data_IF_755939470506
#
_entry.id   IF_755939470506
#
_cell.length_a   1.000
_cell.length_b   1.000
_cell.length_c   1.000
_cell.angle_alpha   90.00
_cell.angle_beta   90.00
_cell.angle_gamma   90.00
#
_symmetry.space_group_name_H-M   'P 1'
#
loop_
_entity.id
_entity.type
_entity.pdbx_description
1 polymer ?
#
# COMPACT_ATOMS: atom_id res chain seq x y z
N UNK A 1 -60.60 10.29 59.00
CA UNK A 1 -60.00 9.81 60.47
C UNK A 1 -58.54 10.26 59.88
N UNK A 2 -57.89 11.60 59.74
CA UNK A 2 -57.64 12.12 60.34
C UNK A 2 -56.27 12.05 61.39
N UNK A 3 -55.00 13.00 60.97
CA UNK A 3 -54.49 13.31 61.17
C UNK A 3 -52.97 13.55 61.18
N UNK A 4 -52.58 14.55 60.60
CA UNK A 4 -52.19 16.06 61.31
C UNK A 4 -50.65 16.20 60.76
N UNK A 5 -50.49 17.28 60.68
CA UNK A 5 -49.18 18.03 59.82
C UNK A 5 -49.03 18.27 61.20
N UNK A 6 -47.15 18.13 60.95
CA UNK A 6 -46.28 18.72 61.65
C UNK A 6 -45.19 19.56 61.13
N UNK A 7 -44.76 20.83 60.83
CA UNK A 7 -44.05 21.73 60.45
C UNK A 7 -43.01 21.65 61.28
N UNK A 8 -41.71 21.61 60.96
CA UNK A 8 -40.17 21.67 61.59
C UNK A 8 -39.94 23.19 61.44
N UNK A 9 -39.36 24.18 62.07
CA UNK A 9 -39.38 25.61 61.35
C UNK A 9 -37.88 25.12 60.80
N UNK A 10 -37.66 26.23 59.75
CA UNK A 10 -36.58 26.90 59.70
C UNK A 10 -35.16 27.15 60.09
N UNK A 11 -33.94 27.05 60.40
CA UNK A 11 -32.54 27.26 61.23
C UNK A 11 -32.04 28.07 59.97
N UNK A 12 -31.90 29.10 59.75
CA UNK A 12 -30.70 29.74 59.24
C UNK A 12 -29.27 29.38 60.05
N UNK A 13 -28.47 29.11 59.13
CA UNK A 13 -27.33 29.21 59.40
C UNK A 13 -26.62 30.18 58.48
N UNK A 14 -25.39 30.98 58.77
CA UNK A 14 -25.40 32.04 58.22
C UNK A 14 -24.00 31.60 57.66
N UNK A 15 -23.01 31.81 56.58
CA UNK A 15 -21.67 32.22 56.37
C UNK A 15 -20.75 31.07 56.81
N UNK A 16 -20.20 30.12 55.63
CA UNK A 16 -18.89 29.48 55.39
C UNK A 16 -18.51 29.74 53.92
N UNK A 17 -18.24 31.12 54.18
CA UNK A 17 -17.21 31.51 52.56
C UNK A 17 -16.23 30.76 52.80
N UNK A 18 -15.61 29.49 52.43
CA UNK A 18 -14.58 28.37 52.45
C UNK A 18 -14.01 28.28 51.36
N UNK A 19 -13.32 29.53 50.79
CA UNK A 19 -11.77 29.62 50.04
C UNK A 19 -11.87 28.47 48.76
N UNK A 20 -12.27 28.56 48.15
CA UNK A 20 -11.99 27.65 46.87
C UNK A 20 -10.50 28.09 46.31
N UNK A 21 -9.63 27.53 47.27
CA UNK A 21 -8.35 27.39 46.72
C UNK A 21 -8.42 27.18 45.43
N UNK A 22 -7.68 28.55 44.56
CA UNK A 22 -6.97 28.51 43.22
C UNK A 22 -5.93 27.38 43.18
N UNK A 23 -6.02 26.02 43.12
CA UNK A 23 -5.24 24.87 42.63
C UNK A 23 -4.34 25.85 41.65
N UNK A 24 -2.96 26.50 41.45
CA UNK A 24 -2.07 26.75 41.15
C UNK A 24 -1.85 25.98 39.80
N UNK A 25 -2.75 26.35 38.52
CA UNK A 25 -2.20 25.93 37.36
C UNK A 25 -0.66 25.84 37.48
N UNK A 26 -0.13 24.46 37.15
CA UNK A 26 1.10 24.01 37.43
C UNK A 26 1.39 24.19 35.99
N UNK A 27 2.74 24.97 35.60
CA UNK A 27 3.03 25.43 34.68
C UNK A 27 3.17 24.43 33.44
N UNK A 28 2.85 24.72 32.55
CA UNK A 28 2.67 23.67 31.14
C UNK A 28 4.04 22.93 31.16
N UNK A 29 5.53 23.73 31.55
CA UNK A 29 6.16 22.69 31.20
C UNK A 29 6.93 21.76 32.71
N UNK A 30 6.31 21.95 33.84
CA UNK A 30 6.08 21.39 35.00
C UNK A 30 5.38 19.95 34.93
N UNK A 31 4.12 20.30 33.71
CA UNK A 31 3.49 19.04 33.79
C UNK A 31 4.12 18.42 32.19
N UNK A 32 4.90 18.56 31.27
CA UNK A 32 5.37 17.88 31.22
C UNK A 32 6.81 17.27 31.40
N UNK A 33 7.68 17.64 32.09
CA UNK A 33 8.74 16.87 32.79
C UNK A 33 8.11 15.88 33.69
N UNK A 34 6.63 16.40 34.46
CA UNK A 34 5.85 15.01 34.56
C UNK A 34 5.57 13.57 34.08
N UNK A 35 4.89 14.31 32.86
CA UNK A 35 4.70 13.23 31.82
C UNK A 35 5.75 12.28 31.36
N UNK A 36 7.01 13.03 31.01
CA UNK A 36 7.73 12.26 30.61
C UNK A 36 8.81 11.00 31.83
N UNK A 37 8.56 12.02 33.15
CA UNK A 37 9.09 10.96 33.79
C UNK A 37 8.15 9.70 34.41
N UNK A 38 7.30 9.90 34.14
CA UNK A 38 6.21 8.09 34.51
C UNK A 38 6.29 7.83 32.84
N UNK A 39 6.14 8.37 31.98
CA UNK A 39 6.51 7.66 30.43
C UNK A 39 7.78 6.95 30.19
N UNK A 40 9.13 7.32 31.46
CA UNK A 40 10.44 7.25 30.94
C UNK A 40 10.73 5.76 30.22
N UNK A 41 9.94 4.62 30.84
CA UNK A 41 10.24 3.30 30.60
C UNK A 41 9.40 3.45 29.14
N UNK A 42 8.08 3.74 28.62
CA UNK A 42 7.49 3.66 27.62
C UNK A 42 8.85 4.69 26.21
N UNK A 43 8.91 5.30 26.98
CA UNK A 43 10.01 6.01 25.57
C UNK A 43 10.91 5.06 25.77
N UNK A 44 11.91 4.66 26.87
CA UNK A 44 12.91 3.94 26.47
C UNK A 44 12.60 2.65 25.77
N UNK A 45 12.01 2.32 25.77
CA UNK A 45 11.58 1.11 24.72
C UNK A 45 11.05 1.34 23.41
N UNK A 46 10.87 2.88 23.02
CA UNK A 46 10.42 3.22 21.66
C UNK A 46 11.75 3.98 21.10
N UNK A 47 12.74 3.98 22.28
CA UNK A 47 14.03 4.81 21.28
C UNK A 47 14.75 3.90 20.79
N UNK A 48 15.13 2.90 20.36
CA UNK A 48 15.72 1.98 19.52
C UNK A 48 15.04 1.85 18.44
N UNK A 49 13.51 1.82 18.54
CA UNK A 49 13.27 1.90 17.25
C UNK A 49 12.71 2.72 16.31
N UNK A 50 12.65 4.09 17.46
CA UNK A 50 13.13 5.73 16.80
C UNK A 50 14.40 6.03 16.07
N UNK A 51 15.40 5.25 16.77
CA UNK A 51 16.85 4.96 16.53
C UNK A 51 16.95 4.85 15.23
N UNK A 52 16.60 3.69 15.00
CA UNK A 52 16.30 2.38 13.27
C UNK A 52 15.78 3.79 12.55
N UNK A 53 14.73 3.76 12.64
CA UNK A 53 13.76 5.00 11.77
C UNK A 53 14.62 6.26 11.64
N UNK A 54 15.40 6.65 12.18
CA UNK A 54 15.94 7.70 11.71
C UNK A 54 17.20 7.35 10.92
N UNK A 55 18.12 6.49 11.29
CA UNK A 55 19.08 5.87 10.86
C UNK A 55 19.00 5.74 9.45
N UNK A 56 17.87 4.46 9.21
CA UNK A 56 17.62 3.61 8.16
C UNK A 56 16.38 3.97 6.85
N UNK A 57 15.72 5.09 7.82
CA UNK A 57 14.40 5.83 7.02
C UNK A 57 14.58 7.05 6.76
N UNK A 58 15.28 8.14 7.27
CA UNK A 58 15.40 9.72 7.23
C UNK A 58 16.71 9.79 7.02
N UNK A 59 18.29 9.22 7.32
CA UNK A 59 19.21 9.68 7.25
C UNK A 59 19.02 9.67 5.73
N UNK A 60 18.76 8.27 4.74
CA UNK A 60 19.13 8.49 3.10
C UNK A 60 18.15 9.28 2.82
N UNK A 61 17.32 9.86 3.12
CA UNK A 61 16.64 10.86 1.95
C UNK A 61 17.31 11.91 2.12
N UNK A 62 18.49 12.65 3.22
CA UNK A 62 19.65 13.55 2.67
C UNK A 62 20.59 13.47 1.49
N UNK A 63 20.21 11.98 1.03
CA UNK A 63 20.92 11.71 -0.54
C UNK A 63 20.24 12.29 -1.61
N UNK A 64 18.95 12.54 -1.25
CA UNK A 64 17.96 13.39 -2.32
C UNK A 64 18.29 14.57 -2.53
N UNK A 65 19.31 14.99 -2.08
CA UNK A 65 20.31 16.76 -2.39
C UNK A 65 21.10 15.93 -3.26
N UNK A 66 21.14 15.40 -3.53
CA UNK A 66 21.98 14.99 -4.95
C UNK A 66 21.60 15.31 -6.20
N UNK A 67 19.84 15.05 -6.44
CA UNK A 67 19.43 15.68 -7.33
C UNK A 67 19.26 16.86 -7.68
N UNK A 68 20.06 17.84 -7.04
CA UNK A 68 20.15 19.54 -7.20
C UNK A 68 21.66 19.84 -7.43
N UNK A 69 22.73 18.21 -7.36
CA UNK A 69 24.00 18.76 -7.63
C UNK A 69 24.08 17.84 -8.88
N UNK A 70 25.90 18.12 -9.08
CA UNK A 70 26.44 17.13 -10.01
C UNK A 70 27.84 16.21 -9.00
N UNK A 71 26.81 15.51 -8.30
CA UNK A 71 27.14 14.86 -7.09
C UNK A 71 28.48 13.78 -8.06
N UNK A 72 29.64 13.90 -7.49
CA UNK A 72 30.94 13.30 -7.31
C UNK A 72 30.92 12.48 -6.34
N UNK A 73 31.33 11.46 -6.11
CA UNK A 73 31.59 10.77 -5.14
C UNK A 73 32.95 10.48 -4.42
N UNK A 74 33.62 11.07 -5.17
CA UNK A 74 35.56 11.40 -4.57
C UNK A 74 35.19 13.01 -3.71
N UNK A 75 34.37 14.03 -4.11
CA UNK A 75 33.71 15.31 -3.73
C UNK A 75 33.30 15.15 -2.77
N UNK A 76 31.96 14.44 -2.49
CA UNK A 76 31.19 13.99 -1.27
C UNK A 76 29.92 15.14 -1.50
N UNK A 77 28.68 14.91 -0.44
CA UNK A 77 27.92 15.97 -0.35
C UNK A 77 28.06 17.29 -0.57
N UNK A 78 29.25 18.00 0.14
CA UNK A 78 29.50 19.13 0.72
C UNK A 78 30.38 19.86 -0.64
N UNK A 79 30.88 18.82 -1.26
CA UNK A 79 32.02 19.64 -1.95
C UNK A 79 31.51 19.62 -3.97
N UNK A 80 30.52 18.80 -3.92
CA UNK A 80 29.67 18.81 -5.20
C UNK A 80 29.20 19.96 -5.43
N UNK A 81 29.42 20.32 -7.14
CA UNK A 81 29.05 21.19 -7.56
C UNK A 81 27.39 21.48 -7.39
N UNK A 82 26.96 22.52 -6.90
CA UNK A 82 24.93 22.88 -7.15
C UNK A 82 24.98 23.34 -8.72
N UNK A 83 23.67 22.57 -9.56
CA UNK A 83 22.89 22.93 -10.59
C UNK A 83 21.93 22.87 -10.97
N UNK A 84 21.37 23.17 -9.04
CA UNK A 84 19.84 23.34 -9.38
C UNK A 84 19.05 22.18 -10.05
N UNK A 85 18.22 22.51 -11.27
CA UNK A 85 17.15 21.89 -11.90
C UNK A 85 17.64 21.13 -12.91
N UNK A 86 19.16 21.34 -13.38
CA UNK A 86 19.54 20.66 -14.80
C UNK A 86 18.80 19.37 -14.71
N UNK A 87 19.67 18.16 -13.87
CA UNK A 87 19.03 17.08 -13.66
C UNK A 87 17.71 17.01 -14.08
N UNK A 88 16.89 17.39 -13.05
CA UNK A 88 15.47 17.26 -14.53
C UNK A 88 14.91 17.63 -15.46
N UNK A 89 15.71 18.81 -15.80
CA UNK A 89 15.56 18.80 -17.34
C UNK A 89 16.05 18.20 -18.40
N UNK A 90 17.54 17.58 -18.05
CA UNK A 90 18.07 15.88 -18.66
C UNK A 90 16.74 14.94 -18.68
N UNK A 91 16.40 14.72 -17.56
CA UNK A 91 15.28 13.45 -17.04
C UNK A 91 14.15 13.81 -17.91
N UNK A 92 13.60 14.96 -17.79
CA UNK A 92 12.45 15.31 -18.63
C UNK A 92 12.49 15.71 -20.48
N UNK A 93 14.05 15.71 -20.54
CA UNK A 93 14.24 15.46 -22.22
C UNK A 93 14.80 14.16 -22.87
N UNK A 94 14.37 13.73 -21.76
CA UNK A 94 15.36 11.81 -22.45
C UNK A 94 13.78 11.33 -22.86
N UNK A 95 13.93 10.36 -23.74
CA UNK A 95 12.95 9.42 -24.18
C UNK A 95 12.78 8.03 -23.21
N UNK A 96 13.94 7.96 -22.80
CA UNK A 96 13.79 6.86 -22.22
C UNK A 96 13.41 6.83 -20.71
N UNK A 97 13.38 8.10 -20.31
CA UNK A 97 11.97 8.44 -19.00
C UNK A 97 10.95 7.94 -19.32
N UNK A 98 10.35 8.79 -20.64
CA UNK A 98 8.90 8.41 -20.85
C UNK A 98 8.37 7.53 -21.27
N UNK A 99 9.59 6.52 -21.87
CA UNK A 99 9.02 5.07 -21.72
C UNK A 99 9.21 4.19 -20.27
N UNK A 100 9.84 4.63 -19.62
CA UNK A 100 9.88 3.94 -18.56
C UNK A 100 8.46 4.49 -17.75
N UNK A 101 8.32 5.81 -17.76
CA UNK A 101 7.01 5.99 -17.29
C UNK A 101 5.85 5.58 -17.71
N UNK A 102 5.61 5.78 -18.83
CA UNK A 102 4.62 4.76 -19.47
C UNK A 102 4.29 3.43 -19.37
N UNK A 103 5.76 2.82 -19.39
CA UNK A 103 5.58 1.69 -18.98
C UNK A 103 5.12 1.09 -17.50
N UNK A 104 5.30 1.89 -16.69
CA UNK A 104 4.94 1.80 -15.34
C UNK A 104 3.59 2.12 -14.99
N UNK A 105 2.65 3.36 -15.62
CA UNK A 105 1.25 3.61 -15.59
C UNK A 105 0.67 2.35 -16.32
N UNK A 106 1.12 2.33 -17.29
CA UNK A 106 0.42 1.24 -17.88
C UNK A 106 0.48 0.31 -16.99
N UNK A 107 1.46 -0.59 -16.58
CA UNK A 107 1.61 -1.71 -15.92
C UNK A 107 1.16 -1.90 -14.76
N UNK A 108 0.38 -0.37 -14.19
CA UNK A 108 -0.04 -0.01 -13.06
C UNK A 108 -1.48 -0.24 -12.84
N UNK A 109 -1.51 0.39 -14.60
CA UNK A 109 -3.53 -0.07 -15.06
C UNK A 109 -3.84 -1.02 -14.96
N UNK A 110 -3.30 -1.96 -16.04
CA UNK A 110 -3.43 -3.13 -16.22
C UNK A 110 -3.72 -4.42 -14.41
N UNK A 111 -2.61 -4.19 -13.87
CA UNK A 111 -2.68 -4.23 -12.56
C UNK A 111 -3.98 -4.12 -11.23
N UNK A 112 -4.15 -2.63 -11.46
CA UNK A 112 -5.26 -2.40 -10.99
C UNK A 112 -6.43 -2.84 -10.97
N UNK A 113 -6.59 -2.63 -13.02
CA UNK A 113 -7.78 -3.90 -13.15
C UNK A 113 -8.03 -4.90 -13.19
N UNK A 114 -7.25 -5.55 -13.29
CA UNK A 114 -7.03 -6.77 -12.77
C UNK A 114 -6.58 -7.83 -11.74
N UNK A 115 -5.65 -7.29 -10.89
CA UNK A 115 -5.61 -7.29 -9.69
C UNK A 115 -6.70 -6.99 -8.24
N UNK A 116 -6.69 -6.06 -8.69
CA UNK A 116 -7.83 -5.26 -7.54
C UNK A 116 -9.34 -5.84 -6.80
N UNK A 117 -9.39 -6.42 -8.44
CA UNK A 117 -11.03 -7.06 -8.18
C UNK A 117 -10.67 -8.79 -7.54
N UNK A 118 -10.13 -8.79 -7.62
CA UNK A 118 -9.44 -10.94 -7.84
C UNK A 118 -9.94 -10.64 -6.29
N UNK A 119 -8.87 -10.33 -5.12
CA UNK A 119 -8.90 -10.78 -3.86
C UNK A 119 -11.02 -10.65 -3.36
N UNK A 120 -11.36 -9.51 -3.54
CA UNK A 120 -12.76 -9.00 -3.33
C UNK A 120 -13.38 -10.16 -3.70
N UNK A 121 -13.50 -10.42 -5.43
CA UNK A 121 -14.22 -11.92 -6.02
C UNK A 121 -13.89 -13.39 -4.50
N UNK A 122 -12.69 -13.50 -4.30
CA UNK A 122 -12.34 -14.50 -3.99
C UNK A 122 -12.28 -14.95 -2.37
N UNK A 123 -12.29 -13.40 -1.37
CA UNK A 123 -13.51 -13.21 -0.34
C UNK A 123 -14.54 -13.43 -0.32
N UNK A 124 -15.11 -12.91 -0.84
CA UNK A 124 -16.60 -13.63 -1.30
C UNK A 124 -17.00 -14.82 -1.31
N UNK A 125 -16.07 -15.33 -2.56
CA UNK A 125 -16.34 -16.76 -2.73
C UNK A 125 -15.93 -17.62 -1.24
N UNK A 126 -14.86 -17.17 -0.55
CA UNK A 126 -14.36 -17.50 0.73
C UNK A 126 -15.82 -17.94 1.98
N UNK A 127 -16.01 -16.25 2.02
CA UNK A 127 -17.20 -16.64 2.55
C UNK A 127 -18.36 -17.02 2.28
N UNK A 128 -18.98 -17.34 1.07
CA UNK A 128 -19.91 -18.27 0.77
C UNK A 128 -19.72 -19.78 1.18
N UNK A 129 -18.41 -20.08 1.08
CA UNK A 129 -18.61 -22.01 1.60
C UNK A 129 -19.07 -22.71 3.02
N UNK A 130 -19.62 -22.94 3.28
CA UNK A 130 -20.40 -24.30 4.26
C UNK A 130 -19.00 -24.80 5.38
N UNK A 131 -18.20 -25.40 4.78
CA UNK A 131 -17.24 -25.92 5.55
C UNK A 131 -16.13 -24.65 6.16
N UNK A 132 -16.14 -24.65 7.01
CA UNK A 132 -15.15 -23.59 7.38
C UNK A 132 -13.51 -24.09 7.54
N UNK A 133 -13.16 -25.74 7.54
CA UNK A 133 -11.95 -26.52 7.68
C UNK A 133 -11.24 -26.13 5.73
N UNK A 134 -12.23 -26.30 4.55
CA UNK A 134 -11.86 -26.14 3.80
C UNK A 134 -11.92 -25.34 3.12
N UNK A 135 -12.55 -24.34 3.70
CA UNK A 135 -12.11 -23.07 3.39
C UNK A 135 -11.08 -22.42 4.24
N UNK A 136 -10.36 -22.75 5.29
CA UNK A 136 -8.97 -22.40 5.51
C UNK A 136 -7.99 -23.43 5.30
N UNK A 137 -8.50 -24.53 4.81
CA UNK A 137 -7.14 -25.14 4.14
C UNK A 137 -6.94 -24.38 2.48
N UNK A 138 -7.87 -23.91 2.17
CA UNK A 138 -8.02 -23.64 0.43
C UNK A 138 -7.14 -22.03 0.61
N UNK A 139 -7.41 -21.17 1.49
CA UNK A 139 -7.28 -20.03 2.11
C UNK A 139 -5.89 -20.13 2.34
N UNK A 140 -5.34 -20.83 3.10
CA UNK A 140 -3.54 -21.37 3.06
C UNK A 140 -2.80 -21.60 2.35
N UNK A 141 -3.42 -22.58 1.48
CA UNK A 141 -2.39 -22.69 -0.05
C UNK A 141 -2.64 -21.57 -0.77
N UNK A 142 -3.87 -20.50 -1.14
CA UNK A 142 -3.40 -19.57 -2.32
C UNK A 142 -2.97 -18.25 -1.41
N UNK A 143 -2.83 -18.73 -0.09
CA UNK A 143 -1.58 -17.66 0.58
C UNK A 143 -0.10 -18.09 0.81
N UNK A 144 0.28 -19.34 0.00
CA UNK A 144 1.75 -20.10 0.34
C UNK A 144 2.58 -18.82 -0.59
N UNK A 145 1.60 -18.41 -2.46
CA UNK A 145 2.48 -17.69 -2.76
C UNK A 145 2.89 -16.65 -2.48
N UNK A 146 2.44 -16.14 -1.56
CA UNK A 146 2.80 -14.59 -1.24
C UNK A 146 4.86 -14.43 -0.50
N UNK A 147 4.86 -15.27 0.09
CA UNK A 147 6.13 -15.66 1.14
C UNK A 147 6.63 -16.20 0.29
N UNK A 148 7.05 -16.39 -1.00
CA UNK A 148 8.26 -16.55 -1.96
C UNK A 148 8.50 -15.06 -2.47
N UNK A 149 9.83 -15.74 -2.62
CA UNK A 149 10.86 -14.64 -3.24
C UNK A 149 10.35 -14.17 -4.82
N UNK A 150 10.39 -13.32 -5.37
CA UNK A 150 10.00 -12.86 -6.96
C UNK A 150 11.23 -13.79 -7.56
N UNK A 151 12.75 -13.87 -7.12
CA UNK A 151 13.24 -15.42 -7.86
C UNK A 151 12.63 -16.56 -8.09
N UNK A 152 12.12 -16.77 -6.46
CA UNK A 152 12.02 -17.92 -7.06
C UNK A 152 10.43 -18.02 -7.95
N UNK A 153 9.42 -17.11 -7.69
CA UNK A 153 8.04 -16.99 -8.18
C UNK A 153 8.47 -16.91 -10.16
N UNK A 154 9.38 -15.98 -10.31
CA UNK A 154 9.60 -16.11 -11.89
C UNK A 154 10.31 -17.21 -12.40
N UNK A 155 11.26 -18.29 -11.44
CA UNK A 155 11.76 -19.43 -12.07
C UNK A 155 10.72 -20.26 -12.09
N UNK A 156 9.54 -20.35 -11.37
CA UNK A 156 8.96 -21.14 -12.03
C UNK A 156 8.01 -21.05 -12.90
N UNK A 157 7.86 -19.43 -13.22
CA UNK A 157 6.88 -19.03 -14.32
C UNK A 157 7.94 -19.81 -15.05
N UNK A 158 8.90 -19.47 -15.38
CA UNK A 158 10.38 -19.83 -16.72
C UNK A 158 9.71 -20.73 -16.70
N UNK A 159 10.08 -21.87 -15.57
CA UNK A 159 10.28 -23.38 -16.36
C UNK A 159 8.89 -24.06 -16.79
N UNK A 160 7.39 -23.30 -16.38
CA UNK A 160 6.80 -23.25 -16.68
C UNK A 160 6.66 -22.62 -18.42
N UNK A 161 6.52 -21.51 -18.43
CA UNK A 161 5.96 -20.97 -19.34
C UNK A 161 7.20 -20.31 -20.71
N UNK A 162 8.82 -20.29 -20.26
CA UNK A 162 9.55 -19.75 -20.78
C UNK A 162 9.63 -21.04 -22.19
N UNK A 163 10.41 -20.64 -23.43
CA UNK A 163 10.61 -21.11 -24.48
C UNK A 163 11.04 -22.78 -24.46
N UNK A 164 11.78 -23.14 -23.26
CA UNK A 164 12.50 -24.71 -22.72
C UNK A 164 11.60 -25.22 -22.21
N UNK A 165 10.64 -24.36 -21.24
CA UNK A 165 9.39 -24.76 -20.32
C UNK A 165 8.02 -26.13 -20.82
N UNK A 166 7.78 -26.13 -19.67
CA UNK A 166 6.39 -27.54 -19.84
C UNK A 166 5.65 -27.40 -20.64
N UNK A 167 5.19 -25.86 -20.70
CA UNK A 167 3.98 -26.04 -21.61
C UNK A 167 4.29 -25.65 -23.03
N UNK A 168 6.11 -24.85 -23.63
CA UNK A 168 5.94 -25.06 -24.98
C UNK A 168 6.19 -26.38 -25.15
N UNK A 169 6.69 -27.23 -25.01
CA UNK A 169 6.91 -28.59 -25.10
C UNK A 169 5.91 -29.23 -25.02
N UNK A 170 5.00 -29.07 -24.05
CA UNK A 170 3.36 -29.97 -24.81
C UNK A 170 2.99 -29.38 -25.75
N UNK A 171 2.72 -28.04 -25.94
CA UNK A 171 2.44 -27.27 -27.08
C UNK A 171 3.13 -28.13 -28.64
N UNK A 172 4.23 -28.06 -28.73
CA UNK A 172 5.13 -28.90 -29.66
C UNK A 172 4.65 -30.13 -29.77
N UNK A 173 4.62 -30.83 -29.03
CA UNK A 173 3.90 -32.85 -28.84
C UNK A 173 2.99 -32.38 -30.04
N UNK A 174 1.91 -31.42 -29.69
CA UNK A 174 0.84 -31.58 -30.00
C UNK A 174 0.86 -30.40 -31.47
N UNK A 175 1.58 -30.23 -32.11
CA UNK A 175 1.56 -30.11 -33.92
C UNK A 175 1.56 -28.38 -33.44
N UNK A 176 1.92 -27.58 -32.50
CA UNK A 176 2.29 -26.23 -32.38
C UNK A 176 3.86 -25.98 -32.52
N UNK A 177 4.25 -25.98 -33.32
CA UNK A 177 5.92 -25.92 -33.38
C UNK A 177 6.71 -24.65 -33.07
N UNK A 178 5.70 -23.28 -33.18
CA UNK A 178 6.13 -22.26 -32.98
C UNK A 178 5.62 -21.50 -31.17
N UNK A 179 5.45 -22.14 -30.63
CA UNK A 179 4.47 -21.46 -29.57
C UNK A 179 5.74 -20.07 -29.21
N UNK A 180 4.60 -19.16 -28.43
CA UNK A 180 5.29 -18.06 -28.35
C UNK A 180 5.59 -18.10 -27.30
N UNK A 181 7.35 -18.05 -26.77
CA UNK A 181 7.66 -17.43 -25.35
C UNK A 181 7.04 -16.21 -24.63
N UNK A 182 6.01 -16.21 -23.55
CA UNK A 182 5.69 -15.85 -23.29
C UNK A 182 6.22 -15.10 -22.38
N UNK A 183 7.30 -15.62 -21.88
CA UNK A 183 8.35 -15.05 -20.84
C UNK A 183 9.24 -13.62 -21.53
N UNK A 184 9.78 -13.55 -22.86
CA UNK A 184 10.47 -13.20 -23.36
C UNK A 184 9.62 -12.00 -24.71
N UNK A 185 8.45 -12.30 -24.90
CA UNK A 185 7.84 -11.32 -25.77
C UNK A 185 6.87 -10.03 -25.37
N UNK A 186 7.40 -9.13 -26.22
CA UNK A 186 7.18 -7.28 -25.01
C UNK A 186 5.59 -7.41 -25.67
N UNK A 187 4.67 -8.13 -26.27
CA UNK A 187 3.22 -8.18 -26.37
C UNK A 187 2.67 -9.10 -25.57
N UNK A 188 2.89 -9.90 -24.51
CA UNK A 188 2.19 -10.44 -23.36
C UNK A 188 2.67 -10.48 -22.28
N UNK A 189 4.18 -9.80 -22.10
CA UNK A 189 4.98 -9.71 -21.03
C UNK A 189 4.57 -8.65 -20.06
N UNK A 190 3.41 -7.72 -20.46
CA UNK A 190 2.67 -7.02 -19.53
C UNK A 190 1.37 -7.65 -18.31
N UNK A 191 0.69 -8.57 -19.40
CA UNK A 191 -0.15 -9.26 -18.57
C UNK A 191 0.30 -10.73 -18.11
N UNK A 192 1.64 -11.31 -18.96
CA UNK A 192 2.03 -11.86 -17.65
C UNK A 192 2.59 -11.66 -15.81
N UNK A 193 3.30 -10.37 -16.13
CA UNK A 193 3.62 -9.94 -14.83
C UNK A 193 2.74 -9.58 -13.91
N UNK A 194 1.56 -9.29 -14.83
CA UNK A 194 0.35 -9.09 -13.83
C UNK A 194 -0.51 -10.30 -12.93
N UNK A 195 -0.30 -11.64 -14.04
CA UNK A 195 -0.80 -12.98 -13.68
C UNK A 195 0.34 -12.69 -12.71
N UNK A 196 1.70 -13.16 -12.75
CA UNK A 196 2.85 -13.22 -11.66
C UNK A 196 2.51 -12.26 -10.41
N UNK A 197 1.90 -11.38 -10.62
CA UNK A 197 1.35 -10.58 -8.92
C UNK A 197 0.48 -11.12 -8.84
N UNK A 198 -0.93 -11.52 -9.33
CA UNK A 198 -1.98 -11.80 -9.22
C UNK A 198 -2.01 -13.62 -8.50
N UNK A 199 -1.21 -13.96 -8.98
CA UNK A 199 -1.00 -15.49 -8.08
C UNK A 199 -0.49 -15.45 -6.70
N UNK A 200 0.83 -14.03 -6.74
CA UNK A 200 1.58 -14.26 -5.62
C UNK A 200 0.91 -13.37 -4.59
N UNK A 201 -0.11 -12.42 -5.39
CA UNK A 201 -0.75 -11.80 -3.40
C UNK A 201 -1.99 -12.12 -3.49
N UNK A 202 -2.94 -12.24 -4.63
CA UNK A 202 -4.42 -12.31 -4.05
C UNK A 202 -4.59 -13.38 -2.65
N UNK A 203 -4.30 -14.49 -2.56
CA UNK A 203 -4.46 -15.10 -1.71
C UNK A 203 -4.14 -14.41 -0.04
N UNK A 204 -3.42 -13.62 -0.13
CA UNK A 204 -2.40 -12.52 0.93
C UNK A 204 -3.77 -11.42 1.33
N UNK A 205 -4.03 -10.93 -0.36
CA UNK A 205 -4.80 -9.63 -0.44
C UNK A 205 -6.49 -9.92 0.23
N UNK A 206 -6.83 -11.11 0.50
CA UNK A 206 -8.22 -11.75 0.67
C UNK A 206 -8.71 -11.79 1.35
N UNK A 207 -7.22 -11.82 2.91
CA UNK A 207 -7.70 -11.95 4.32
C UNK A 207 -7.90 -10.63 4.45
N UNK A 208 -7.76 -9.63 3.81
CA UNK A 208 -8.44 -8.42 4.27
C UNK A 208 -9.72 -7.99 4.25
N UNK A 209 -10.09 -8.51 3.02
CA UNK A 209 -11.37 -8.81 2.66
C UNK A 209 -12.57 -9.57 3.62
N UNK A 210 -11.78 -10.64 3.69
CA UNK A 210 -12.64 -11.97 4.41
C UNK A 210 -12.63 -11.03 6.01
N UNK A 211 -11.94 -10.43 6.75
CA UNK A 211 -11.90 -9.49 8.15
C UNK A 211 -12.95 -8.74 8.03
N UNK A 212 -13.16 -7.62 6.90
CA UNK A 212 -13.80 -7.19 6.47
C UNK A 212 -15.40 -7.40 6.26
N UNK A 213 -15.69 -8.23 5.54
CA UNK A 213 -16.80 -8.89 5.61
C UNK A 213 -17.58 -9.47 6.55
N UNK A 214 -16.24 -10.00 7.40
CA UNK A 214 -16.55 -10.80 9.04
C UNK A 214 -17.10 -9.32 10.32
N UNK A 215 -17.25 -8.36 9.35
CA UNK A 215 -17.27 -7.02 10.83
C UNK A 215 -18.94 -6.53 10.13
N UNK A 216 -19.88 -7.05 9.12
CA UNK A 216 -20.90 -6.81 8.48
C UNK A 216 -21.73 -7.48 9.49
N UNK A 217 -22.63 -6.58 9.97
CA UNK A 217 -23.78 -7.35 10.76
C UNK A 217 -24.26 -8.39 9.98
N UNK A 218 -24.44 -10.17 10.91
CA UNK A 218 -25.42 -10.48 10.26
C UNK A 218 -27.22 -10.28 10.56
N UNK A 219 -27.37 -9.56 11.31
CA UNK A 219 -28.86 -9.41 11.07
C UNK A 219 -29.06 -8.29 9.57
N UNK A 220 -28.52 -8.03 9.31
CA UNK A 220 -28.70 -7.29 7.59
C UNK A 220 -29.13 -8.65 6.66
N UNK A 221 -28.24 -9.39 6.65
CA UNK A 221 -28.32 -10.42 5.92
C UNK A 221 -29.86 -11.40 6.46
N UNK A 222 -30.35 -11.27 7.83
CA UNK A 222 -31.29 -12.37 8.10
C UNK A 222 -32.82 -10.87 7.85
N UNK A 223 -32.77 -9.84 8.07
CA UNK A 223 -33.82 -8.75 7.65
C UNK A 223 -34.02 -9.24 5.89
N UNK A 224 -32.72 -9.34 5.27
CA UNK A 224 -32.81 -9.47 3.59
C UNK A 224 -33.54 -10.95 3.45
N UNK A 225 -33.27 -11.71 4.18
CA UNK A 225 -34.03 -12.99 3.81
C UNK A 225 -35.43 -13.61 4.20
N UNK A 226 -35.96 -12.58 5.33
CA UNK A 226 -37.51 -12.24 5.60
C UNK A 226 -37.91 -11.16 4.19
N UNK A 227 -37.05 -10.45 3.38
CA UNK A 227 -37.51 -9.66 2.47
C UNK A 227 -37.77 -10.70 1.55
N UNK A 228 -37.25 -11.50 1.60
CA UNK A 228 -36.96 -12.64 0.07
C UNK A 228 -36.04 -12.05 -0.59
N UNK A 229 -35.00 -11.16 -0.46
CA UNK A 229 -34.00 -10.93 -0.94
C UNK A 229 -33.10 -12.17 -0.86
N UNK A 230 -32.81 -12.67 -2.50
CA UNK A 230 -31.60 -13.51 -3.01
C UNK A 230 -30.77 -13.24 -3.23
N UNK A 231 -29.69 -14.45 -2.96
CA UNK A 231 -28.14 -14.27 -2.89
C UNK A 231 -27.51 -12.85 -3.63
N UNK A 232 -27.96 -12.81 -5.18
CA UNK A 232 -27.53 -11.31 -5.95
C UNK A 232 -28.03 -10.02 -5.33
N UNK A 233 -28.92 -10.41 -4.75
CA UNK A 233 -29.44 -8.48 -4.13
C UNK A 233 -28.70 -8.68 -2.50
N UNK A 234 -28.49 -9.43 -2.42
CA UNK A 234 -27.82 -9.36 -0.91
C UNK A 234 -26.06 -8.91 -0.99
N UNK A 235 -25.62 -9.46 -2.00
CA UNK A 235 -24.29 -9.40 -2.71
C UNK A 235 -24.07 -7.87 -2.91
N UNK A 236 -25.19 -7.54 -3.74
CA UNK A 236 -24.92 -6.11 -4.26
C UNK A 236 -25.58 -4.81 -3.21
N UNK A 237 -26.20 -5.28 -2.44
CA UNK A 237 -26.54 -3.74 -1.23
C UNK A 237 -26.29 -4.48 0.04
N UNK A 238 -25.85 -5.45 0.43
CA UNK A 238 -25.43 -5.57 1.94
C UNK A 238 -23.80 -5.69 1.74
N UNK A 239 -23.32 -6.49 0.73
CA UNK A 239 -22.09 -7.05 0.91
C UNK A 239 -20.77 -5.87 0.12
N UNK A 240 -21.48 -5.62 -1.32
CA UNK A 240 -20.42 -4.86 -1.30
C UNK A 240 -20.27 -3.49 -1.43
N UNK A 241 -21.74 -3.17 -0.85
CA UNK A 241 -21.61 -1.56 -0.18
C UNK A 241 -20.83 -1.74 1.45
N UNK A 242 -21.24 -2.74 2.17
CA UNK A 242 -20.15 -3.00 3.26
C UNK A 242 -18.68 -2.96 3.48
N UNK A 243 -18.31 -3.62 1.74
CA UNK A 243 -16.94 -3.95 1.67
C UNK A 243 -16.25 -2.05 1.11
N UNK A 244 -17.11 -1.14 0.64
CA UNK A 244 -16.65 0.05 0.22
C UNK A 244 -15.96 0.23 0.53
N UNK A 245 -15.30 0.97 2.18
CA UNK A 245 -14.75 1.79 2.85
C UNK A 245 -13.07 1.02 2.95
N UNK A 246 -13.53 -0.44 2.77
CA UNK A 246 -12.15 -1.19 2.99
C UNK A 246 -11.50 -0.74 1.32
N UNK A 247 -12.28 -0.88 0.53
CA UNK A 247 -11.98 -0.90 -0.76
C UNK A 247 -11.50 0.36 -1.08
N UNK A 248 -11.96 1.71 -0.80
CA UNK A 248 -11.40 2.46 -0.71
C UNK A 248 -10.38 3.16 -0.09
N UNK A 249 -10.17 2.70 0.91
CA UNK A 249 -8.24 3.01 1.59
C UNK A 249 -7.70 2.03 1.11
N UNK A 250 -7.67 0.59 0.66
CA UNK A 250 -7.00 -0.02 -0.33
C UNK A 250 -6.99 0.64 -1.40
N UNK A 251 -7.63 1.12 -2.04
CA UNK A 251 -7.32 1.31 -2.99
C UNK A 251 -6.39 3.31 -3.31
N UNK A 252 -6.65 3.98 -2.38
CA UNK A 252 -5.75 4.75 -2.04
C UNK A 252 -4.18 4.56 -1.95
N UNK A 253 -4.23 3.69 -0.73
CA UNK A 253 -2.81 3.38 -0.48
C UNK A 253 -2.11 2.80 -1.62
N UNK A 254 -3.08 1.79 -2.36
CA UNK A 254 -2.40 1.02 -4.14
C UNK A 254 -2.29 2.34 -4.79
N UNK A 255 -2.94 3.01 -5.46
CA UNK A 255 -2.00 4.25 -5.83
C UNK A 255 -1.35 5.43 -5.14
N UNK A 256 -0.62 5.33 -4.21
CA UNK A 256 0.32 5.61 -3.11
C UNK A 256 1.47 4.54 -3.76
N UNK A 257 1.50 3.68 -4.13
CA UNK A 257 2.70 2.80 -4.44
C UNK A 257 2.55 2.47 -6.11
N UNK A 258 1.65 3.32 -6.69
CA UNK A 258 1.50 3.29 -8.41
C UNK A 258 2.87 3.54 -9.15
N UNK A 259 3.76 4.32 -8.84
CA UNK A 259 5.07 4.57 -9.34
C UNK A 259 5.94 3.63 -9.13
N UNK A 260 6.22 3.44 -8.02
CA UNK A 260 7.14 2.10 -6.52
C UNK A 260 7.33 0.79 -7.14
N UNK A 261 5.88 0.28 -7.35
CA UNK A 261 5.94 -1.25 -7.36
C UNK A 261 6.86 -1.81 -8.24
N UNK A 262 7.18 -2.97 -8.18
CA UNK A 262 7.35 -3.94 -9.02
C UNK A 262 8.97 -3.88 -9.08
N UNK A 263 9.86 -3.00 -8.33
CA UNK A 263 11.19 -3.13 -8.73
C UNK A 263 11.72 -4.18 -8.64
N UNK A 264 12.31 -5.17 -7.50
CA UNK A 264 12.78 -6.75 -7.76
C UNK A 264 11.98 -7.36 -9.15
N UNK A 265 10.58 -8.10 -9.06
CA UNK A 265 10.04 -8.27 -10.39
C UNK A 265 10.29 -7.80 -11.33
N UNK A 266 10.25 -6.30 -12.16
CA UNK A 266 11.00 -5.69 -13.31
C UNK A 266 12.37 -6.19 -13.53
N UNK A 267 13.44 -5.54 -12.51
CA UNK A 267 14.94 -5.96 -12.40
C UNK A 267 15.19 -7.70 -12.82
N UNK A 268 14.40 -8.35 -12.61
CA UNK A 268 15.18 -9.97 -12.57
C UNK A 268 14.78 -10.15 -14.27
N UNK A 269 13.40 -9.78 -14.51
CA UNK A 269 12.83 -10.17 -16.06
C UNK A 269 13.46 -9.01 -17.23
N UNK A 270 13.93 -7.75 -16.57
CA UNK A 270 14.38 -6.99 -17.90
C UNK A 270 15.21 -7.45 -18.43
N UNK A 271 16.24 -7.84 -18.70
CA UNK A 271 17.21 -8.92 -19.51
C UNK A 271 16.75 -9.84 -20.94
N UNK A 272 15.61 -10.18 -20.13
CA UNK A 272 14.52 -11.07 -21.43
C UNK A 272 13.67 -10.36 -22.41
N UNK A 273 13.54 -9.23 -21.55
CA UNK A 273 12.69 -8.73 -22.59
C UNK A 273 12.74 -7.32 -23.11
N UNK A 274 13.99 -6.80 -22.38
CA UNK A 274 14.24 -5.57 -23.13
C UNK A 274 13.50 -4.31 -22.67
N UNK A 275 14.52 -3.24 -22.67
CA UNK A 275 14.02 -1.90 -21.97
C UNK A 275 12.93 -1.18 -22.26
N UNK A 276 12.95 -1.66 -23.50
CA UNK A 276 11.17 -1.39 -24.77
C UNK A 276 10.18 -1.64 -23.79
N UNK A 277 9.92 -2.69 -23.49
CA UNK A 277 8.66 -3.05 -22.71
C UNK A 277 8.77 -3.52 -21.18
N UNK A 278 10.05 -3.77 -20.69
CA UNK A 278 10.34 -4.30 -19.41
C UNK A 278 10.59 -3.46 -18.29
N UNK A 279 11.43 -2.12 -18.82
CA UNK A 279 11.65 -0.66 -18.18
C UNK A 279 10.33 -0.19 -17.38
N UNK A 280 10.57 0.13 -16.34
CA UNK A 280 10.09 0.76 -15.51
C UNK A 280 10.77 2.05 -14.39
N UNK A 281 9.94 2.80 -14.30
CA UNK A 281 10.28 4.07 -13.14
C UNK A 281 11.60 3.63 -12.40
N UNK A 282 11.06 2.58 -11.90
CA UNK A 282 12.39 2.19 -10.51
C UNK A 282 13.28 1.30 -10.95
N UNK A 283 13.18 0.65 -12.11
CA UNK A 283 14.60 0.13 -12.80
C UNK A 283 15.39 1.08 -13.92
N UNK A 284 14.30 2.23 -13.94
CA UNK A 284 15.41 3.24 -14.97
C UNK A 284 16.15 4.41 -13.72
N UNK A 285 15.32 4.23 -12.48
CA UNK A 285 16.26 4.87 -11.42
C UNK A 285 17.64 4.60 -11.09
N UNK A 286 17.19 3.13 -10.99
CA UNK A 286 18.61 1.88 -10.88
C UNK A 286 19.64 1.54 -11.66
N UNK A 287 18.73 1.40 -12.62
CA UNK A 287 20.20 1.40 -13.90
C UNK A 287 21.03 2.88 -13.92
N UNK A 288 20.38 4.11 -14.40
CA UNK A 288 20.98 5.22 -14.47
C UNK A 288 21.61 5.69 -12.87
N UNK A 289 21.36 5.79 -12.11
CA UNK A 289 21.36 5.86 -10.59
C UNK A 289 22.63 5.16 -10.08
N UNK A 290 22.35 3.84 -10.06
CA UNK A 290 23.56 3.06 -9.35
C UNK A 290 24.63 2.01 -10.52
N UNK A 291 23.92 1.62 -11.43
CA UNK A 291 24.74 0.91 -12.34
C UNK A 291 25.54 1.80 -13.31
N UNK A 292 25.01 2.82 -13.51
CA UNK A 292 25.79 3.57 -14.77
C UNK A 292 26.85 4.44 -13.32
N UNK A 293 26.22 4.47 -12.23
CA UNK A 293 26.83 5.60 -11.46
C UNK A 293 27.07 7.06 -11.74
N UNK A 294 25.71 7.56 -12.33
CA UNK A 294 25.32 8.73 -12.34
C UNK A 294 24.31 8.84 -11.20
N UNK A 295 24.64 9.27 -9.93
CA UNK A 295 23.48 9.07 -8.78
C UNK A 295 22.51 10.32 -8.56
N UNK A 296 23.38 11.33 -9.54
CA UNK A 296 22.53 12.69 -9.19
C UNK A 296 21.24 12.55 -10.46
N UNK A 297 21.54 11.85 -11.38
CA UNK A 297 20.24 11.56 -12.19
C UNK A 297 19.42 10.58 -11.84
N UNK A 298 19.75 9.36 -11.34
CA UNK A 298 19.15 8.35 -10.20
C UNK A 298 18.04 9.36 -9.43
N UNK A 299 18.66 10.15 -8.80
CA UNK A 299 18.25 10.70 -7.40
C UNK A 299 17.09 11.45 -7.72
N UNK A 300 17.40 12.38 -9.33
CA UNK A 300 16.34 13.64 -9.62
C UNK A 300 15.33 12.33 -9.65
N UNK A 301 15.51 11.25 -10.60
CA UNK A 301 14.17 10.23 -11.07
C UNK A 301 13.49 9.75 -9.93
N UNK A 302 14.17 9.15 -8.79
CA UNK A 302 13.55 8.95 -7.34
C UNK A 302 12.74 9.70 -6.84
N UNK A 303 13.11 11.15 -6.86
CA UNK A 303 12.62 12.57 -6.45
C UNK A 303 11.55 12.59 -6.87
N UNK A 304 11.44 12.17 -8.18
CA UNK A 304 10.08 12.76 -9.14
C UNK A 304 9.31 11.70 -8.72
N UNK A 305 9.72 10.29 -8.81
CA UNK A 305 8.96 8.88 -8.08
C UNK A 305 8.35 9.13 -6.89
N UNK A 306 8.82 9.66 -5.88
CA UNK A 306 8.08 10.31 -4.66
C UNK A 306 7.49 11.39 -4.77
N UNK A 307 7.97 12.55 -5.07
CA UNK A 307 6.79 13.78 -5.28
C UNK A 307 5.78 12.78 -6.07
N UNK A 308 5.46 12.77 -7.26
CA UNK A 308 4.37 12.25 -8.06
C UNK A 308 3.61 11.23 -6.96
N UNK A 309 3.98 10.32 -6.28
CA UNK A 309 3.47 9.60 -5.10
C UNK A 309 2.54 10.61 -4.07
N UNK A 310 3.37 11.36 -3.62
CA UNK A 310 2.65 12.15 -2.75
C UNK A 310 1.04 12.58 -3.42
N UNK A 311 1.74 13.58 -4.39
CA UNK A 311 0.36 13.71 -5.74
C UNK A 311 -0.55 12.92 -5.65
N UNK A 312 -0.11 11.85 -5.84
CA UNK A 312 -1.44 10.19 -6.63
C UNK A 312 -2.02 10.48 -4.96
N UNK A 313 -1.36 10.30 -3.54
CA UNK A 313 -2.16 9.80 -2.45
C UNK A 313 -2.98 10.71 -1.95
N UNK A 314 -2.22 12.21 -2.18
CA UNK A 314 -3.35 13.65 -1.84
C UNK A 314 -4.58 13.68 -2.86
N UNK A 315 -4.61 13.27 -3.69
CA UNK A 315 -5.57 13.40 -5.01
C UNK A 315 -6.64 12.00 -4.88
N UNK A 316 -5.99 11.32 -4.85
CA UNK A 316 -7.05 9.95 -4.01
C UNK A 316 -7.47 10.28 -3.40
N UNK A 317 -7.02 11.02 -2.22
CA UNK A 317 -7.94 10.85 -1.14
C UNK A 317 -8.63 11.89 -0.69
N UNK A 318 -8.89 13.25 -1.60
CA UNK A 318 -9.56 13.98 -1.93
C UNK A 318 -10.70 13.43 -2.12
N UNK A 319 -10.62 12.67 -3.55
CA UNK A 319 -11.47 11.66 -4.63
C UNK A 319 -12.13 11.21 -3.53
N UNK A 320 -11.81 10.31 -2.54
CA UNK A 320 -12.58 8.90 -1.67
C UNK A 320 -13.56 10.39 -0.78
N UNK A 321 -12.96 11.85 -0.47
CA UNK A 321 -14.12 12.63 0.82
C UNK A 321 -15.16 13.07 -0.42
N UNK A 322 -14.44 13.41 -1.77
CA UNK A 322 -15.86 13.30 -2.61
C UNK A 322 -17.17 12.81 -2.83
N UNK A 323 -16.76 10.88 -2.50
CA UNK A 323 -18.04 10.11 -2.74
C UNK A 323 -18.17 10.07 -1.13
N UNK A 324 -17.79 10.80 0.03
CA UNK A 324 -18.43 10.82 1.18
C UNK A 324 -17.87 9.23 2.03
N UNK A 325 -16.58 9.16 1.49
CA UNK A 325 -15.73 8.28 2.69
C UNK A 325 -15.11 8.60 3.11
N UNK A 326 -14.40 8.22 4.45
CA UNK A 326 -13.47 8.53 5.05
C UNK A 326 -11.89 7.96 4.46
N UNK A 327 -10.99 8.80 3.89
CA UNK A 327 -10.08 8.86 3.41
C UNK A 327 -8.60 8.47 4.86
N UNK A 328 -7.53 8.76 4.32
CA UNK A 328 -6.39 8.55 5.28
C UNK A 328 -6.59 9.27 6.40
N UNK A 329 -6.57 10.41 5.60
CA UNK A 329 -6.30 11.99 6.83
C UNK A 329 -7.88 12.56 6.68
N UNK A 330 -8.74 13.15 8.36
CA UNK A 330 -9.20 13.75 8.39
C UNK A 330 -9.55 15.09 7.84
N UNK A 331 -10.62 15.53 7.36
CA UNK A 331 -10.38 17.29 6.83
C UNK A 331 -9.87 18.03 8.48
#
# INVERSE_FOLDING_TARGET
MSTEVARRPQAADAGRDGGRGRQGARPARARWRARLRRDRSLILMTLPALVLLLIFGYAPMLGLVMAFQDYNVYSGFLHSPWVGVANFQQLFTDPGFWRALTNTVVLFSIQLALFFPVPIALAILFDSMLSRRLRGLIQSVASLPHFFSWVLVITIFEQMLGGAGVLPAFLRQHGITNPVDVMTDPGTFKFLVSAQLIWKETGWSTIVFMAALAAISPTLYEAAAVDGAGRWRRLRHITLPGLKAITILLLILQLGYALTFGFEQMLIQLGAVGNSAGQVLTTFSYEYGIVQGNFSYGAAAGLFLGFTSVILIVAANKVAHLFGQDGLYRR
#
